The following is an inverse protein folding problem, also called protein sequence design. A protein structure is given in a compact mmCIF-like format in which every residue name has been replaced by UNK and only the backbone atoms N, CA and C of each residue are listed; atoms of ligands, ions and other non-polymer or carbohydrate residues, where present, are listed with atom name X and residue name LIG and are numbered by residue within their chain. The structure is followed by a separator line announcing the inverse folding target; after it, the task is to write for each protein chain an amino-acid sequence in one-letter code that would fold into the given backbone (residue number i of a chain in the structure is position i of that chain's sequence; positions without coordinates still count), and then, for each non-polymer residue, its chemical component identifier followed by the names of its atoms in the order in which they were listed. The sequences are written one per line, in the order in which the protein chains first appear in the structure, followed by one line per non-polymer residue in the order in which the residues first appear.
data_IF_538371483129
#
_entry.id   IF_538371483129
#
_cell.length_a   1.000
_cell.length_b   1.000
_cell.length_c   1.000
_cell.angle_alpha   90.00
_cell.angle_beta   90.00
_cell.angle_gamma   90.00
#
_symmetry.space_group_name_H-M   'P 1'
#
loop_
_entity.id
_entity.type
_entity.pdbx_description
1 polymer ?
#
# COMPACT_ATOMS: atom_id res chain seq x y z
N UNK A 1 22.95 11.10 65.01
CA UNK A 1 23.76 11.99 63.93
C UNK A 1 25.17 10.84 63.94
N UNK A 2 24.87 10.45 62.46
CA UNK A 2 25.90 10.29 61.57
C UNK A 2 25.98 10.48 60.05
N UNK A 3 26.30 11.51 59.23
CA UNK A 3 26.50 11.88 57.97
C UNK A 3 27.19 10.87 57.41
N UNK A 4 26.86 10.23 56.32
CA UNK A 4 27.59 9.53 55.48
C UNK A 4 27.50 10.22 54.19
N UNK A 5 28.18 11.46 53.53
CA UNK A 5 28.83 11.67 52.54
C UNK A 5 29.10 10.77 51.84
N UNK A 6 28.28 10.41 50.33
CA UNK A 6 28.59 9.74 49.30
C UNK A 6 28.70 10.24 47.98
N UNK A 7 30.16 10.41 47.87
CA UNK A 7 30.92 10.99 46.72
C UNK A 7 30.27 10.23 45.46
N UNK A 8 30.02 11.24 44.25
CA UNK A 8 29.80 10.50 43.07
C UNK A 8 31.18 10.38 42.17
N UNK A 9 31.60 9.78 42.51
CA UNK A 9 33.32 9.09 41.03
C UNK A 9 32.46 9.48 39.91
N UNK A 10 32.01 10.71 38.96
CA UNK A 10 31.69 10.27 37.40
C UNK A 10 33.35 10.05 36.82
N UNK A 11 32.95 8.93 36.22
CA UNK A 11 34.06 8.19 35.46
C UNK A 11 33.52 8.34 34.06
N UNK A 12 34.07 9.44 32.99
CA UNK A 12 34.02 9.77 31.79
C UNK A 12 34.71 8.59 31.33
N UNK A 13 33.95 7.92 30.24
CA UNK A 13 34.49 6.94 29.37
C UNK A 13 33.94 7.56 27.79
N UNK A 14 34.56 8.14 27.35
CA UNK A 14 34.73 8.66 25.71
C UNK A 14 34.85 7.15 25.12
N UNK A 15 34.19 7.08 24.44
CA UNK A 15 33.91 5.30 23.39
C UNK A 15 33.50 6.47 21.91
N UNK A 16 34.97 6.48 21.51
CA UNK A 16 34.80 6.69 20.03
C UNK A 16 34.66 5.80 18.89
N UNK A 17 33.94 5.81 18.14
CA UNK A 17 33.77 5.35 16.52
C UNK A 17 33.05 4.11 16.80
N UNK A 18 32.09 3.77 15.96
CA UNK A 18 32.11 3.36 14.98
C UNK A 18 30.62 3.51 14.22
N UNK A 19 30.21 3.98 13.00
CA UNK A 19 29.99 3.84 11.51
C UNK A 19 27.93 3.84 11.69
N UNK A 20 27.93 5.19 11.51
CA UNK A 20 26.38 5.01 10.93
C UNK A 20 25.78 5.21 9.72
N UNK A 21 25.57 3.87 10.03
CA UNK A 21 24.27 2.61 9.04
C UNK A 21 23.57 2.80 9.35
N UNK A 22 22.95 4.27 8.93
CA UNK A 22 21.24 4.52 8.34
C UNK A 22 21.41 4.56 6.65
N UNK A 23 20.09 3.52 6.53
CA UNK A 23 19.82 3.09 5.19
C UNK A 23 19.41 4.15 4.44
N UNK A 24 20.36 4.69 3.40
CA UNK A 24 20.04 5.84 2.33
C UNK A 24 18.68 6.04 2.69
N UNK A 25 18.38 7.35 2.46
CA UNK A 25 16.83 7.93 2.54
C UNK A 25 16.90 8.28 0.52
N UNK A 26 16.32 7.46 0.08
CA UNK A 26 15.84 8.03 -1.47
C UNK A 26 15.05 9.28 -1.12
N UNK A 27 16.19 10.08 -2.08
CA UNK A 27 15.75 11.54 -1.95
C UNK A 27 15.22 12.04 -3.97
N UNK A 28 14.21 11.82 -4.17
CA UNK A 28 13.18 12.09 -5.61
C UNK A 28 13.54 13.89 -5.69
N UNK A 29 14.55 14.21 -5.31
CA UNK A 29 14.80 15.28 -6.17
C UNK A 29 15.59 15.42 -6.99
N UNK A 30 14.86 14.57 -8.64
CA UNK A 30 15.36 14.78 -9.58
C UNK A 30 14.62 15.00 -10.68
N UNK A 31 13.24 15.46 -10.53
CA UNK A 31 12.31 16.07 -11.33
C UNK A 31 12.76 17.47 -11.61
N UNK A 32 13.53 17.82 -13.06
CA UNK A 32 13.99 18.86 -13.69
C UNK A 32 12.95 19.61 -13.95
N UNK A 33 12.43 20.52 -14.31
CA UNK A 33 11.57 21.75 -14.58
C UNK A 33 11.18 21.31 -15.60
N UNK A 34 10.12 20.20 -16.48
CA UNK A 34 9.23 20.84 -17.55
C UNK A 34 8.73 21.72 -18.26
N UNK A 35 9.24 22.41 -18.68
CA UNK A 35 8.24 23.71 -19.19
C UNK A 35 8.40 23.40 -20.69
N UNK A 36 6.95 23.24 -21.17
CA UNK A 36 6.88 23.01 -22.76
C UNK A 36 4.98 22.58 -23.00
N UNK A 37 4.39 23.80 -23.29
CA UNK A 37 2.95 23.69 -23.64
C UNK A 37 2.54 22.61 -24.64
N UNK A 38 1.71 22.06 -24.86
CA UNK A 38 0.45 21.50 -25.83
C UNK A 38 -0.90 21.29 -25.02
N UNK A 39 -1.46 22.27 -24.49
CA UNK A 39 -2.55 21.76 -24.67
C UNK A 39 -3.88 21.19 -25.62
N UNK A 40 -3.49 20.19 -25.78
CA UNK A 40 -4.58 19.09 -26.50
C UNK A 40 -5.62 19.33 -25.56
N UNK A 41 -7.28 19.50 -26.01
CA UNK A 41 -8.23 19.40 -25.54
C UNK A 41 -9.13 17.44 -24.78
N UNK A 42 -8.59 16.57 -24.31
CA UNK A 42 -8.91 15.86 -24.09
C UNK A 42 -8.35 15.45 -22.12
N UNK A 43 -8.86 15.17 -21.29
CA UNK A 43 -8.31 14.54 -20.22
C UNK A 43 -7.61 13.73 -20.29
N UNK A 44 -6.60 13.70 -19.70
CA UNK A 44 -5.32 12.47 -19.82
C UNK A 44 -6.28 11.35 -19.32
N UNK A 45 -6.44 10.46 -19.75
CA UNK A 45 -7.28 8.93 -19.29
C UNK A 45 -6.00 8.52 -18.20
N UNK A 46 -5.59 9.31 -17.50
CA UNK A 46 -4.75 8.85 -16.23
C UNK A 46 -5.40 7.32 -15.51
N UNK A 47 -4.18 6.22 -16.31
CA UNK A 47 -4.84 4.70 -15.42
C UNK A 47 -5.12 4.29 -17.40
N UNK A 48 -4.10 2.98 -17.22
CA UNK A 48 -3.78 1.88 -18.47
C UNK A 48 -2.49 1.68 -19.15
N UNK A 49 -1.88 0.32 -18.44
CA UNK A 49 -0.31 0.45 -18.96
C UNK A 49 -0.85 -0.47 -20.25
N UNK A 50 0.38 0.10 -20.81
CA UNK A 50 0.12 -0.83 -22.41
C UNK A 50 0.49 -2.59 -22.12
N UNK A 51 0.02 -3.17 -21.37
CA UNK A 51 0.48 -4.55 -21.02
C UNK A 51 -1.05 -5.37 -20.93
N UNK A 52 -0.84 -7.16 -20.96
CA UNK A 52 -2.16 -7.71 -20.95
C UNK A 52 -2.32 -7.81 -19.61
N UNK A 53 -3.62 -7.72 -19.51
CA UNK A 53 -4.19 -7.66 -18.44
C UNK A 53 -5.34 -9.05 -17.83
N UNK A 54 -5.00 -9.97 -16.62
CA UNK A 54 -6.02 -10.63 -16.53
C UNK A 54 -7.76 -10.55 -16.70
N UNK A 55 -8.28 -11.43 -17.36
CA UNK A 55 -9.84 -11.25 -17.98
C UNK A 55 -10.80 -11.50 -16.65
N UNK A 56 -11.30 -10.27 -16.54
CA UNK A 56 -12.13 -9.38 -15.19
C UNK A 56 -13.26 -10.32 -15.05
N UNK A 57 -13.66 -10.75 -15.52
CA UNK A 57 -14.93 -11.47 -15.45
C UNK A 57 -14.50 -12.59 -14.86
N UNK A 58 -13.58 -13.47 -14.65
CA UNK A 58 -12.96 -14.25 -14.19
C UNK A 58 -11.88 -14.17 -13.02
N UNK A 59 -11.99 -12.82 -12.58
CA UNK A 59 -10.57 -12.32 -11.96
C UNK A 59 -10.74 -13.58 -10.17
N UNK A 60 -9.50 -13.75 -10.12
CA UNK A 60 -9.65 -14.65 -8.74
C UNK A 60 -9.48 -13.31 -7.42
N UNK A 61 -9.67 -11.88 -7.96
CA UNK A 61 -9.47 -10.71 -6.88
C UNK A 61 -11.05 -10.17 -7.21
N UNK A 62 -11.83 -9.96 -5.86
CA UNK A 62 -12.47 -8.64 -5.43
C UNK A 62 -11.87 -7.74 -4.79
N UNK A 63 -12.89 -6.50 -4.90
CA UNK A 63 -12.70 -4.88 -4.69
C UNK A 63 -12.50 -5.25 -2.60
N UNK A 64 -10.91 -4.51 -1.92
CA UNK A 64 -10.88 -5.03 -0.96
C UNK A 64 -11.49 -4.35 0.28
N UNK A 65 -12.62 -3.99 0.46
CA UNK A 65 -13.84 -3.42 0.91
C UNK A 65 -15.04 -4.25 1.00
N UNK A 66 -16.05 -3.72 2.25
CA UNK A 66 -17.02 -4.67 2.03
C UNK A 66 -17.83 -4.46 0.66
N UNK A 67 -18.66 -5.70 0.35
CA UNK A 67 -20.27 -5.88 -0.05
C UNK A 67 -21.00 -4.14 0.03
N UNK A 68 -21.54 -3.75 -1.21
CA UNK A 68 -22.42 -2.71 -0.91
C UNK A 68 -21.40 -1.16 -0.54
N UNK A 69 -20.27 -1.22 -0.41
CA UNK A 69 -19.39 -0.06 -0.23
C UNK A 69 -18.80 0.25 -1.62
N UNK A 70 -18.45 2.00 -2.00
CA UNK A 70 -17.90 2.34 -2.83
C UNK A 70 -17.11 3.52 -2.83
N UNK A 71 -16.09 2.83 -3.49
CA UNK A 71 -14.99 4.34 -3.54
C UNK A 71 -14.19 4.75 -4.69
N UNK A 72 -13.71 6.06 -4.45
CA UNK A 72 -13.18 6.86 -5.98
C UNK A 72 -12.01 6.46 -5.81
N UNK A 73 -11.21 5.89 -6.51
CA UNK A 73 -10.18 5.69 -7.34
C UNK A 73 -9.00 6.78 -7.30
N UNK A 74 -7.85 6.98 -6.34
CA UNK A 74 -7.41 8.11 -6.62
C UNK A 74 -6.61 7.95 -7.56
N UNK A 75 -5.61 6.92 -7.61
CA UNK A 75 -4.33 6.64 -7.98
C UNK A 75 -4.55 4.81 -9.24
N UNK A 76 -4.74 5.08 -10.61
CA UNK A 76 -5.31 3.51 -10.84
C UNK A 76 -3.50 3.24 -11.57
N UNK A 77 -3.29 1.77 -12.46
CA UNK A 77 -2.83 1.08 -13.21
C UNK A 77 -1.65 2.00 -13.87
N UNK A 78 -0.51 2.65 -13.69
CA UNK A 78 -0.09 3.73 -14.90
C UNK A 78 -0.40 5.16 -14.53
N UNK A 79 -0.86 5.37 -13.17
CA UNK A 79 -1.22 6.89 -12.82
C UNK A 79 -0.85 7.30 -12.67
N UNK A 80 0.70 7.71 -12.40
CA UNK A 80 2.02 8.75 -12.08
C UNK A 80 2.09 8.65 -11.00
N UNK A 81 3.54 9.37 -10.35
CA UNK A 81 3.96 9.24 -9.24
C UNK A 81 4.76 8.05 -9.16
N UNK A 82 4.41 7.02 -7.93
CA UNK A 82 5.32 5.87 -7.89
C UNK A 82 4.39 5.28 -8.82
N UNK A 83 2.76 4.99 -9.43
CA UNK A 83 2.44 4.09 -10.12
C UNK A 83 2.96 4.56 -11.34
N UNK A 84 3.68 5.64 -11.83
CA UNK A 84 3.95 5.31 -13.63
C UNK A 84 4.34 3.90 -14.11
N UNK A 85 4.46 4.18 -15.26
CA UNK A 85 5.03 2.42 -16.01
C UNK A 85 6.26 2.57 -15.85
N UNK A 86 6.69 1.26 -15.21
CA UNK A 86 7.74 0.85 -14.93
C UNK A 86 8.85 1.41 -13.50
N UNK A 87 7.70 1.74 -12.48
CA UNK A 87 7.93 2.15 -11.18
C UNK A 87 7.09 0.96 -10.23
N UNK A 88 8.18 1.37 -9.48
CA UNK A 88 7.53 -0.12 -8.36
C UNK A 88 6.32 -0.43 -8.36
N UNK A 89 5.51 0.52 -8.45
CA UNK A 89 3.95 0.29 -8.07
C UNK A 89 3.26 0.67 -8.65
N UNK A 90 3.59 0.47 -10.39
CA UNK A 90 2.82 0.34 -11.55
C UNK A 90 1.79 0.06 -11.75
N UNK A 91 1.37 -1.21 -10.83
CA UNK A 91 0.47 -2.21 -11.04
C UNK A 91 -0.58 -1.71 -9.69
N UNK A 92 -0.02 -0.78 -8.91
CA UNK A 92 -1.25 -0.40 -7.70
C UNK A 92 -1.96 0.30 -7.55
N UNK A 93 -3.36 0.39 -7.16
CA UNK A 93 -4.56 1.29 -6.88
C UNK A 93 -4.48 1.80 -5.54
N UNK A 94 -5.07 2.84 -5.77
CA UNK A 94 -5.30 4.06 -4.31
C UNK A 94 -6.57 3.78 -4.48
N UNK A 95 -7.20 3.52 -3.59
CA UNK A 95 -8.79 3.72 -3.14
C UNK A 95 -8.71 4.75 -2.03
N UNK A 96 -9.56 6.03 -2.59
CA UNK A 96 -9.85 7.26 -1.47
C UNK A 96 -10.95 6.55 -0.15
N UNK A 97 -10.44 6.58 0.63
CA UNK A 97 -11.23 6.07 1.84
C UNK A 97 -10.77 7.09 3.37
N UNK A 98 -12.03 7.26 4.02
CA UNK A 98 -11.81 7.81 5.32
C UNK A 98 -10.88 6.98 6.24
N UNK A 99 -9.75 7.00 7.29
CA UNK A 99 -9.68 6.67 8.13
C UNK A 99 -10.49 5.78 9.21
N UNK A 100 -10.27 4.19 9.29
CA UNK A 100 -10.77 3.73 9.86
C UNK A 100 -12.13 2.62 8.96
N UNK A 101 -11.92 3.25 7.83
CA UNK A 101 -12.67 2.34 6.68
C UNK A 101 -12.24 0.59 7.01
N UNK A 102 -13.55 -0.25 7.02
CA UNK A 102 -13.32 -1.47 6.65
C UNK A 102 -12.38 -2.01 5.59
N UNK A 103 -10.79 -2.70 5.54
CA UNK A 103 -10.19 -3.07 4.12
C UNK A 103 -10.60 -4.39 4.51
N UNK A 104 -11.17 -5.61 3.67
CA UNK A 104 -11.29 -6.94 3.34
C UNK A 104 -10.51 -7.34 2.78
N UNK A 105 -9.69 -9.01 2.62
CA UNK A 105 -9.40 -10.14 1.60
C UNK A 105 -10.00 -10.05 0.33
N UNK A 106 -9.26 -9.62 -0.70
CA UNK A 106 -9.09 -9.69 -2.03
C UNK A 106 -9.51 -10.92 -3.06
N UNK A 107 -8.34 -11.62 -2.02
CA UNK A 107 -8.49 -13.19 -2.50
C UNK A 107 -8.04 -13.99 -1.53
N UNK A 108 -8.31 -15.44 -1.52
CA UNK A 108 -7.97 -16.49 -0.57
C UNK A 108 -6.56 -16.29 -0.40
N UNK A 109 -5.72 -16.46 0.94
CA UNK A 109 -4.72 -16.42 0.92
C UNK A 109 -4.23 -16.76 2.79
N UNK A 110 -3.02 -16.30 2.72
CA UNK A 110 -2.12 -16.81 3.81
C UNK A 110 -1.40 -15.20 4.60
N UNK A 111 -1.66 -14.67 5.50
CA UNK A 111 -1.58 -13.29 6.00
C UNK A 111 0.44 -14.04 6.60
N UNK A 112 1.07 -13.46 5.81
CA UNK A 112 2.40 -13.51 6.06
C UNK A 112 3.53 -12.87 6.46
N UNK A 113 2.67 -11.26 6.66
CA UNK A 113 3.39 -10.35 7.14
C UNK A 113 1.82 -8.92 7.62
N UNK A 114 2.59 -8.68 8.51
CA UNK A 114 1.72 -7.37 9.63
C UNK A 114 2.82 -6.36 10.01
N UNK A 115 2.79 -5.29 10.39
CA UNK A 115 3.53 -3.92 10.52
C UNK A 115 2.54 -2.94 11.13
N UNK A 116 2.64 -2.95 12.40
CA UNK A 116 1.34 -1.97 13.25
C UNK A 116 2.09 -1.12 14.13
N UNK A 117 3.14 0.05 13.62
CA UNK A 117 4.08 0.55 14.33
C UNK A 117 3.82 2.03 14.30
N UNK A 118 3.34 2.72 13.01
CA UNK A 118 2.89 3.78 12.45
C UNK A 118 1.72 4.36 12.70
N UNK A 119 2.29 5.50 12.40
CA UNK A 119 1.02 6.85 13.03
C UNK A 119 0.43 7.52 12.10
N UNK A 120 -0.98 8.01 11.97
CA UNK A 120 -1.23 8.47 10.61
C UNK A 120 -0.85 10.09 10.44
N UNK A 121 0.04 9.94 9.06
CA UNK A 121 0.57 10.99 8.62
C UNK A 121 2.18 10.86 9.12
N UNK A 122 2.65 9.45 9.75
CA UNK A 122 4.16 9.59 10.26
C UNK A 122 4.77 8.21 9.32
N UNK A 123 5.85 7.80 9.77
CA UNK A 123 6.83 6.74 9.14
C UNK A 123 6.69 6.03 10.37
N UNK A 124 6.75 4.58 10.04
CA UNK A 124 6.98 3.69 9.40
C UNK A 124 5.45 3.75 8.64
N UNK A 125 4.86 2.60 7.62
CA UNK A 125 3.98 2.04 6.94
C UNK A 125 3.44 1.15 7.88
N UNK A 126 2.23 1.39 8.17
CA UNK A 126 1.70 -0.40 8.48
C UNK A 126 0.85 -0.85 7.47
N UNK A 127 1.09 -2.59 7.34
CA UNK A 127 0.56 -3.31 6.07
C UNK A 127 0.14 -4.80 6.55
N UNK A 128 -0.77 -4.90 6.12
CA UNK A 128 -1.15 -6.58 5.69
C UNK A 128 -0.33 -7.39 4.36
N UNK A 129 0.19 -8.18 4.40
CA UNK A 129 0.81 -8.75 3.60
C UNK A 129 -0.02 -10.41 2.96
N UNK A 130 -0.59 -10.78 2.07
CA UNK A 130 -1.90 -11.99 1.87
C UNK A 130 -1.06 -12.66 0.61
N UNK A 131 -0.18 -13.87 0.66
CA UNK A 131 0.30 -14.65 0.26
C UNK A 131 -0.90 -15.24 -0.45
N UNK A 132 -0.98 -15.51 -2.10
CA UNK A 132 -1.88 -16.77 -2.59
C UNK A 132 -1.10 -18.02 -3.14
N UNK A 133 -2.05 -18.60 -3.89
CA UNK A 133 -1.18 -20.61 -3.70
C UNK A 133 -0.53 -20.26 -4.89
N UNK A 134 -0.46 -19.45 -6.20
CA UNK A 134 0.26 -19.08 -7.05
C UNK A 134 1.68 -18.16 -6.86
N UNK A 135 1.65 -18.34 -5.67
CA UNK A 135 3.13 -17.28 -5.23
C UNK A 135 3.34 -15.65 -5.35
N UNK A 136 1.62 -15.27 -6.04
CA UNK A 136 1.38 -13.47 -6.11
C UNK A 136 1.16 -13.53 -4.31
N UNK A 137 1.59 -12.19 -3.90
CA UNK A 137 1.03 -11.03 -2.45
C UNK A 137 0.31 -10.41 -2.65
N UNK A 138 -0.49 -9.97 -1.89
CA UNK A 138 -1.83 -9.00 -2.25
C UNK A 138 -0.85 -8.34 -0.55
N UNK A 139 -0.44 -6.44 -0.90
CA UNK A 139 -0.19 -5.96 -0.25
C UNK A 139 -1.49 -4.67 0.19
N UNK A 140 -1.79 -4.32 1.43
CA UNK A 140 -2.76 -3.78 1.90
C UNK A 140 -2.03 -3.01 2.98
N UNK A 141 -1.54 -1.63 2.48
CA UNK A 141 -0.96 -0.37 2.89
C UNK A 141 -1.82 0.74 3.53
N UNK A 142 -0.91 1.43 4.56
CA UNK A 142 -1.48 2.87 4.76
C UNK A 142 -2.55 2.47 5.93
N UNK A 143 -2.96 1.31 6.52
CA UNK A 143 -3.31 1.39 7.38
C UNK A 143 -3.50 1.83 8.68
N UNK A 144 -4.37 2.31 9.50
CA UNK A 144 -4.31 2.96 10.80
C UNK A 144 -3.44 2.30 11.74
N UNK A 145 -3.10 3.30 12.60
CA UNK A 145 -2.47 2.42 14.24
C UNK A 145 -3.06 1.16 14.69
N UNK A 146 -2.95 -0.14 15.23
CA UNK A 146 -4.01 -0.86 15.79
C UNK A 146 -4.83 -1.17 14.82
N UNK A 147 -4.47 -0.93 13.72
CA UNK A 147 -5.55 -1.31 12.73
C UNK A 147 -5.56 -2.52 12.11
N UNK A 148 -4.94 -3.27 11.94
CA UNK A 148 -4.97 -4.61 11.21
C UNK A 148 -5.29 -5.19 12.69
N UNK A 149 -6.34 -6.44 12.50
CA UNK A 149 -7.11 -7.63 13.00
C UNK A 149 -6.74 -8.74 13.01
N UNK A 150 -6.20 -8.80 11.59
CA UNK A 150 -5.78 -10.46 11.44
C UNK A 150 -3.91 -10.87 12.32
N UNK A 151 -3.96 -12.11 11.94
CA UNK A 151 -2.19 -12.16 12.55
C UNK A 151 -1.02 -13.16 11.58
N UNK A 152 -0.25 -13.09 11.89
CA UNK A 152 0.83 -13.64 10.80
C UNK A 152 0.29 -15.38 11.13
N UNK A 153 0.34 -16.28 9.58
CA UNK A 153 0.16 -17.54 9.78
C UNK A 153 -1.78 -17.73 9.56
N UNK A 154 -2.30 -16.71 9.81
CA UNK A 154 -3.53 -16.74 9.46
C UNK A 154 -4.00 -16.86 8.03
N UNK A 155 -5.32 -17.87 7.80
CA UNK A 155 -5.54 -18.27 6.72
C UNK A 155 -6.89 -17.00 6.39
N UNK A 156 -7.26 -16.61 5.52
CA UNK A 156 -7.96 -15.49 5.23
C UNK A 156 -8.95 -15.72 3.92
N UNK A 157 -9.76 -15.46 3.76
CA UNK A 157 -10.97 -16.14 2.69
C UNK A 157 -11.67 -14.61 1.92
N UNK A 158 -11.74 -14.72 0.62
CA UNK A 158 -12.42 -13.17 -0.09
C UNK A 158 -13.59 -12.72 1.02
N UNK A 159 -12.94 -11.42 1.24
CA UNK A 159 -14.44 -10.67 2.14
C UNK A 159 -13.98 -10.63 3.58
N UNK A 160 -13.20 -11.94 4.23
CA UNK A 160 -12.90 -11.66 5.39
C UNK A 160 -12.02 -10.17 5.51
N UNK A 161 -12.17 -10.08 7.13
CA UNK A 161 -11.69 -8.39 7.32
C UNK A 161 -10.11 -8.96 7.56
N UNK A 162 -9.40 -7.63 7.28
CA UNK A 162 -8.23 -7.94 7.36
C UNK A 162 -7.71 -6.51 8.40
N UNK A 163 -8.42 -5.29 8.59
CA UNK A 163 -8.43 -4.26 9.05
C UNK A 163 -9.22 -2.68 8.89
N UNK A 164 -8.11 -1.87 9.21
CA UNK A 164 -9.04 -0.58 8.80
C UNK A 164 -7.67 0.46 8.05
N UNK A 165 -8.37 0.85 7.00
CA UNK A 165 -7.58 2.12 6.92
C UNK A 165 -7.13 3.45 7.43
N UNK A 166 -6.33 4.16 6.92
CA UNK A 166 -5.53 4.94 7.41
C UNK A 166 -4.70 6.11 6.74
N UNK A 167 -3.54 6.65 6.70
CA UNK A 167 -3.00 7.26 6.12
C UNK A 167 -1.36 7.21 6.81
N UNK A 168 -1.03 6.16 7.28
CA UNK A 168 0.08 5.88 7.64
C UNK A 168 1.29 6.21 6.43
N UNK A 169 2.63 6.26 7.11
CA UNK A 169 4.02 6.24 6.15
C UNK A 169 3.63 7.34 4.98
N UNK A 170 4.23 7.12 3.73
CA UNK A 170 3.84 8.06 2.86
C UNK A 170 2.57 8.70 1.84
N UNK A 171 1.62 8.03 2.70
CA UNK A 171 0.15 8.39 1.94
C UNK A 171 -0.08 9.52 1.52
N UNK A 172 0.14 10.20 2.29
CA UNK A 172 0.06 11.99 2.01
C UNK A 172 -1.06 12.21 2.29
N UNK A 173 -2.23 11.74 2.02
CA UNK A 173 -3.64 11.55 2.55
C UNK A 173 -4.16 9.82 2.82
N UNK A 174 -5.55 10.21 3.44
CA UNK A 174 -6.43 8.92 3.88
C UNK A 174 -6.81 8.05 2.15
N UNK A 175 -5.87 6.80 2.14
CA UNK A 175 -6.76 6.05 1.29
C UNK A 175 -5.77 4.56 1.71
N UNK A 176 -6.42 3.21 0.90
CA UNK A 176 -6.15 2.26 0.65
C UNK A 176 -5.04 1.97 0.00
N UNK A 177 -3.74 1.22 -0.32
CA UNK A 177 -3.16 1.66 -1.63
C UNK A 177 -2.85 -0.28 -1.18
N UNK A 178 -2.90 -0.67 -2.56
CA UNK A 178 -3.33 -2.16 -2.82
C UNK A 178 -2.37 -2.05 -4.14
N UNK A 179 -1.66 -3.34 -3.35
CA UNK A 179 -0.99 -3.72 -4.46
C UNK A 179 -0.55 -5.43 -4.93
N UNK A 180 -0.16 -5.56 -6.02
CA UNK A 180 -0.66 -7.38 -6.07
C UNK A 180 1.19 -7.43 -6.76
N UNK A 181 2.08 -8.27 -6.04
CA UNK A 181 3.54 -8.36 -6.57
C UNK A 181 3.67 -10.37 -6.84
N UNK A 182 4.88 -10.38 -8.22
CA UNK A 182 5.30 -11.69 -8.24
C UNK A 182 6.54 -12.09 -7.19
N UNK A 183 6.01 -13.57 -6.91
CA UNK A 183 7.56 -14.24 -6.04
C UNK A 183 7.45 -13.40 -4.74
N UNK A 184 8.01 -12.25 -4.63
CA UNK A 184 8.50 -11.16 -3.52
C UNK A 184 7.67 -10.43 -2.96
N UNK A 185 7.27 -10.24 -1.72
CA UNK A 185 6.49 -8.66 -1.76
C UNK A 185 7.57 -7.90 -0.83
N UNK A 186 8.81 -8.35 -0.10
CA UNK A 186 9.54 -6.70 0.62
C UNK A 186 10.13 -6.48 -0.66
N UNK A 187 10.43 -5.07 -0.82
CA UNK A 187 11.36 -4.21 -1.70
C UNK A 187 12.74 -4.55 -1.70
N UNK A 188 13.18 -4.64 -3.03
CA UNK A 188 12.31 -4.29 -4.41
C UNK A 188 11.16 -5.66 -4.69
N UNK A 189 10.55 -5.12 -5.29
CA UNK A 189 9.25 -6.94 -5.72
C UNK A 189 9.11 -5.91 -7.62
N UNK A 190 8.35 -7.18 -8.16
CA UNK A 190 7.76 -6.54 -9.47
C UNK A 190 6.29 -7.13 -9.04
N UNK A 191 5.60 -5.45 -9.14
CA UNK A 191 3.84 -5.58 -9.16
C UNK A 191 3.54 -5.98 -10.72
N UNK A 192 2.63 -6.82 -10.37
CA UNK A 192 1.69 -7.29 -11.60
C UNK A 192 0.45 -6.64 -11.75
N UNK A 193 -0.21 -6.75 -13.00
CA UNK A 193 -1.53 -6.44 -13.32
C UNK A 193 -3.03 -7.24 -12.74
N UNK A 194 -3.45 -6.53 -12.21
CA UNK A 194 -5.03 -7.43 -11.81
C UNK A 194 -6.04 -6.45 -12.07
N UNK A 195 -7.57 -7.34 -11.97
CA UNK A 195 -8.71 -6.74 -12.28
C UNK A 195 -9.60 -7.30 -10.90
N UNK A 196 -10.59 -6.95 -11.33
CA UNK A 196 -11.91 -7.21 -10.27
C UNK A 196 -12.93 -8.09 -10.70
N UNK A 197 -13.62 -8.87 -9.74
CA UNK A 197 -14.85 -9.94 -10.78
C UNK A 197 -16.11 -9.43 -10.39
N UNK A 198 -16.32 -8.51 -9.14
CA UNK A 198 -17.06 -8.03 -8.48
C UNK A 198 -17.24 -6.49 -8.24
N UNK A 199 -17.24 -5.95 -9.54
CA UNK A 199 -17.69 -4.35 -9.79
C UNK A 199 -18.05 -4.33 -11.07
N UNK A 200 -18.55 -2.93 -11.98
CA UNK A 200 -18.08 -2.95 -13.33
C UNK A 200 -17.32 -3.70 -14.02
N UNK A 201 -17.17 -3.56 -15.31
CA UNK A 201 -16.42 -3.75 -16.41
C UNK A 201 -14.89 -2.98 -15.99
N UNK A 202 -13.87 -3.64 -15.90
CA UNK A 202 -12.55 -3.11 -15.80
C UNK A 202 -10.92 -3.93 -16.48
N UNK A 203 -11.65 -4.21 -17.79
CA UNK A 203 -10.91 -4.82 -18.85
C UNK A 203 -9.30 -4.76 -18.68
N UNK A 204 -8.58 -3.48 -18.39
CA UNK A 204 -7.57 -2.80 -18.18
C UNK A 204 -7.25 -2.38 -16.80
N UNK A 205 -8.16 -2.94 -15.91
CA UNK A 205 -8.03 -2.62 -14.12
C UNK A 205 -9.25 -1.54 -14.06
N UNK A 206 -9.07 -0.81 -12.77
CA UNK A 206 -9.82 0.81 -12.40
C UNK A 206 -9.20 1.62 -12.79
N UNK A 207 -10.25 2.95 -13.30
CA UNK A 207 -9.73 4.12 -13.91
C UNK A 207 -9.87 5.15 -12.62
N UNK A 208 -8.78 5.92 -12.95
CA UNK A 208 -9.08 6.80 -11.87
C UNK A 208 -9.60 8.04 -11.89
N UNK A 209 -10.21 8.32 -10.28
CA UNK A 209 -10.96 9.36 -10.19
C UNK A 209 -13.21 8.80 -10.55
N UNK A 210 -12.92 7.65 -11.15
CA UNK A 210 -13.69 6.94 -10.76
C UNK A 210 -14.04 6.12 -9.39
N UNK A 211 -15.68 6.10 -9.01
CA UNK A 211 -16.03 5.16 -8.21
C UNK A 211 -16.36 3.85 -8.53
N UNK A 212 -16.16 3.09 -8.26
CA UNK A 212 -16.60 1.29 -8.31
C UNK A 212 -17.24 0.90 -6.61
N UNK A 213 -18.30 0.18 -6.83
CA UNK A 213 -19.46 -0.64 -5.48
C UNK A 213 -18.75 -1.96 -6.07
N UNK A 214 -18.74 -2.35 -4.71
CA UNK A 214 -18.04 -3.83 -4.18
C UNK A 214 -19.97 -4.60 -4.34
N UNK A 215 -19.53 -5.79 -5.70
CA UNK A 215 -21.00 -6.14 -5.57
C UNK A 215 -20.31 -7.36 -5.34
N UNK A 216 -21.52 -8.35 -4.96
CA UNK A 216 -21.72 -9.63 -4.39
C UNK A 216 -21.29 -10.88 -5.50
N UNK A 217 -20.17 -11.77 -5.08
CA UNK A 217 -19.51 -12.97 -5.64
C UNK A 217 -19.10 -13.77 -5.29
#
# INVERSE_FOLDING_TARGET
MKFFLVVFLLIGLSFCGSEDDRPDIYNPTGAGPENGNNVGNNPPTLGNCNVTYPEWTTSPYVLPYPVGESYVIGLSHCGGSFHSAGGPDQFAIDFNMSIGTIITASRDGKVVHVTESGFDGEFPNNLVVVRHFDNTYAQYMHLTKDGAIVTVGETVKQGDTLGYSGATGLAGYPHLHFVVTQDSWPYPYISVPNTFKNTDPNPKSLLSGRAYEALPY
#
